data_IF_000913155502
#
_entry.id   IF_000913155502
#
_cell.length_a   1.000
_cell.length_b   1.000
_cell.length_c   1.000
_cell.angle_alpha   90.00
_cell.angle_beta   90.00
_cell.angle_gamma   90.00
#
_symmetry.space_group_name_H-M   'P 1'
#
loop_
_entity.id
_entity.type
_entity.pdbx_description
1 polymer ?
#
# COMPACT_ATOMS: atom_id res chain seq x y z
N UNK A 1 12.05 -15.12 11.15
CA UNK A 1 12.14 -15.81 10.52
C UNK A 1 12.34 -14.86 9.19
N UNK A 2 13.33 -14.46 8.51
CA UNK A 2 13.54 -13.93 7.43
C UNK A 2 13.00 -14.67 6.29
N UNK A 3 11.76 -13.91 5.59
CA UNK A 3 11.45 -14.65 4.33
C UNK A 3 12.32 -14.23 3.07
N UNK A 4 13.23 -15.05 2.78
CA UNK A 4 13.85 -14.77 1.39
C UNK A 4 13.28 -13.90 0.34
N UNK A 5 13.95 -13.20 -0.79
CA UNK A 5 13.54 -11.99 -1.31
C UNK A 5 12.78 -12.57 -2.35
N UNK A 6 13.40 -13.85 -3.12
CA UNK A 6 13.48 -14.76 -4.27
C UNK A 6 11.29 -15.16 -3.37
N UNK A 7 11.03 -15.79 -2.32
CA UNK A 7 9.78 -16.06 -1.72
C UNK A 7 8.68 -14.70 -1.71
N UNK A 8 9.07 -14.03 -2.00
CA UNK A 8 8.53 -12.77 -1.57
C UNK A 8 8.20 -12.08 -2.97
N UNK A 9 8.94 -12.39 -4.09
CA UNK A 9 8.43 -11.97 -5.11
C UNK A 9 7.39 -13.08 -5.62
N UNK A 10 8.07 -13.90 -5.60
CA UNK A 10 6.83 -15.29 -5.71
C UNK A 10 5.69 -15.52 -5.43
N UNK A 11 5.55 -14.76 -4.06
CA UNK A 11 4.07 -13.93 -3.34
C UNK A 11 3.33 -13.02 -4.20
N UNK A 12 4.24 -12.16 -4.84
CA UNK A 12 3.59 -11.17 -5.77
C UNK A 12 3.33 -11.75 -6.81
N UNK A 13 3.75 -12.33 -7.58
CA UNK A 13 3.83 -12.99 -8.65
C UNK A 13 2.95 -14.09 -8.84
N UNK A 14 2.35 -14.67 -7.50
CA UNK A 14 0.99 -15.58 -7.34
C UNK A 14 -0.07 -15.03 -6.83
N UNK A 15 0.02 -13.65 -6.24
CA UNK A 15 -1.00 -13.15 -5.84
C UNK A 15 -1.73 -12.75 -7.07
N UNK A 16 -0.97 -11.78 -8.01
CA UNK A 16 -1.38 -11.44 -9.12
C UNK A 16 -2.04 -12.35 -10.32
N UNK A 17 -0.79 -13.40 -10.30
CA UNK A 17 -1.47 -14.45 -11.65
C UNK A 17 -3.25 -14.88 -10.72
N UNK A 18 -3.11 -15.15 -9.68
CA UNK A 18 -4.12 -15.91 -8.64
C UNK A 18 -5.63 -14.83 -9.04
N UNK A 19 -5.39 -13.40 -8.66
CA UNK A 19 -6.20 -12.53 -9.22
C UNK A 19 -6.83 -12.67 -10.78
N UNK A 20 -5.65 -12.62 -11.49
CA UNK A 20 -5.86 -12.76 -12.83
C UNK A 20 -6.76 -13.75 -13.38
N UNK A 21 -6.39 -15.26 -12.98
CA UNK A 21 -7.19 -16.24 -12.84
C UNK A 21 -8.55 -16.12 -12.76
N UNK A 22 -8.73 -15.52 -11.58
CA UNK A 22 -10.40 -15.84 -10.70
C UNK A 22 -10.97 -14.20 -11.77
N UNK A 23 -10.36 -13.30 -12.34
CA UNK A 23 -11.09 -12.59 -12.86
C UNK A 23 -11.58 -13.49 -14.34
N UNK A 24 -10.99 -14.20 -14.84
CA UNK A 24 -11.34 -14.84 -16.22
C UNK A 24 -12.49 -15.77 -15.49
N UNK A 25 -13.19 -15.78 -14.51
CA UNK A 25 -14.25 -16.69 -14.38
C UNK A 25 -15.55 -15.77 -13.42
N UNK A 26 -14.90 -14.56 -13.49
CA UNK A 26 -15.91 -13.93 -12.79
C UNK A 26 -16.37 -12.51 -14.34
N UNK A 27 -17.66 -12.74 -13.89
CA UNK A 27 -18.58 -11.13 -14.88
C UNK A 27 -18.58 -10.17 -14.93
N UNK A 28 -17.75 -9.25 -15.69
CA UNK A 28 -17.32 -8.01 -15.59
C UNK A 28 -18.28 -7.04 -14.66
N UNK A 29 -17.93 -6.28 -13.42
CA UNK A 29 -18.61 -5.09 -12.45
C UNK A 29 -19.75 -4.55 -13.55
N UNK A 30 -20.88 -4.64 -13.51
CA UNK A 30 -21.33 -3.69 -13.84
C UNK A 30 -21.83 -2.46 -12.58
N UNK A 31 -21.59 -2.02 -11.75
CA UNK A 31 -21.79 -1.20 -10.48
C UNK A 31 -21.78 0.10 -11.12
N UNK A 32 -23.22 1.50 -10.88
CA UNK A 32 -22.86 2.47 -10.58
C UNK A 32 -22.46 2.71 -9.11
N UNK A 33 -21.26 3.27 -9.02
CA UNK A 33 -21.01 3.80 -7.92
C UNK A 33 -20.61 5.16 -7.82
N UNK A 34 -20.70 5.82 -6.60
CA UNK A 34 -20.86 7.32 -5.99
C UNK A 34 -19.11 7.69 -6.56
N UNK A 35 -18.42 6.48 -5.77
CA UNK A 35 -17.40 6.39 -5.07
C UNK A 35 -17.12 5.32 -5.09
N UNK A 36 -15.78 5.10 -5.33
CA UNK A 36 -15.25 3.21 -5.01
C UNK A 36 -15.35 2.97 -3.71
N UNK A 37 -15.32 3.55 -2.74
CA UNK A 37 -15.45 3.37 -1.21
C UNK A 37 -17.13 2.44 -1.03
N UNK A 38 -18.24 3.04 -1.89
CA UNK A 38 -19.31 2.15 -1.75
C UNK A 38 -19.27 1.13 -1.66
N UNK A 39 -18.43 0.39 -2.31
CA UNK A 39 -17.95 -0.77 -2.93
C UNK A 39 -17.71 -1.53 -1.10
N UNK A 40 -17.48 -0.99 -0.32
CA UNK A 40 -16.47 -1.84 0.52
C UNK A 40 -18.04 -2.10 1.75
N UNK A 41 -19.19 -1.75 1.19
CA UNK A 41 -20.35 -1.63 1.96
C UNK A 41 -20.56 -3.46 2.11
N UNK A 42 -21.27 -3.84 3.04
CA UNK A 42 -20.82 -5.25 3.63
C UNK A 42 -22.28 -5.87 2.70
N UNK A 43 -23.09 -5.29 2.42
CA UNK A 43 -24.29 -5.64 1.09
C UNK A 43 -23.31 -6.14 -0.05
N UNK A 44 -22.57 -5.04 -0.43
CA UNK A 44 -21.90 -5.07 -2.16
C UNK A 44 -20.88 -6.44 -1.64
N UNK A 45 -19.89 -6.08 -1.02
CA UNK A 45 -18.86 -7.35 -0.28
C UNK A 45 -19.91 -8.81 -0.58
N UNK A 46 -20.34 -9.00 0.01
CA UNK A 46 -21.12 -10.01 0.76
C UNK A 46 -21.93 -10.64 -0.89
N UNK A 47 -22.51 -10.11 -1.58
CA UNK A 47 -23.28 -9.93 -3.00
C UNK A 47 -22.33 -10.47 -4.14
N UNK A 48 -21.28 -10.12 -3.99
CA UNK A 48 -20.10 -9.80 -4.93
C UNK A 48 -18.78 -10.94 -4.56
N UNK A 49 -18.79 -11.92 -4.20
CA UNK A 49 -17.46 -12.25 -3.33
C UNK A 49 -16.26 -12.73 -4.04
N UNK A 50 -16.59 -13.25 -5.35
CA UNK A 50 -15.54 -13.36 -6.35
C UNK A 50 -14.79 -12.23 -6.53
N UNK A 51 -15.30 -11.04 -7.23
CA UNK A 51 -14.97 -10.09 -7.73
C UNK A 51 -14.15 -9.40 -6.21
N UNK A 52 -14.97 -9.37 -5.22
CA UNK A 52 -13.79 -8.63 -3.62
C UNK A 52 -12.63 -9.33 -3.71
N UNK A 53 -12.52 -10.61 -3.79
CA UNK A 53 -11.58 -11.30 -3.83
C UNK A 53 -10.51 -11.31 -4.99
N UNK A 54 -10.61 -10.75 -6.07
CA UNK A 54 -9.83 -10.64 -7.23
C UNK A 54 -9.41 -8.87 -6.68
N UNK A 55 -10.41 -8.26 -6.26
CA UNK A 55 -9.51 -6.72 -6.01
C UNK A 55 -8.93 -6.78 -4.94
N UNK A 56 -8.97 -7.82 -3.70
CA UNK A 56 -8.22 -7.73 -2.53
C UNK A 56 -6.76 -8.53 -2.89
N UNK A 57 -6.88 -9.78 -3.71
CA UNK A 57 -5.82 -10.00 -3.88
C UNK A 57 -4.55 -9.26 -4.73
N UNK A 58 -5.56 -8.62 -5.76
CA UNK A 58 -5.06 -7.74 -6.87
C UNK A 58 -4.34 -6.29 -5.87
N UNK A 59 -5.39 -5.91 -5.34
CA UNK A 59 -4.74 -4.78 -4.03
C UNK A 59 -3.34 -5.21 -3.06
N UNK A 60 -3.44 -6.24 -2.65
CA UNK A 60 -2.50 -6.64 -1.95
C UNK A 60 -0.94 -6.83 -2.71
N UNK A 61 -1.47 -7.54 -3.77
CA UNK A 61 -0.13 -7.91 -4.66
C UNK A 61 0.46 -6.76 -5.13
N UNK A 62 0.31 -5.47 -5.85
CA UNK A 62 0.07 -4.00 -5.95
C UNK A 62 0.95 -3.38 -4.40
N UNK A 63 0.25 -3.70 -3.61
CA UNK A 63 0.91 -3.24 -2.65
C UNK A 63 2.30 -3.70 -2.15
N UNK A 64 2.09 -5.06 -2.23
CA UNK A 64 3.89 -5.77 -2.21
C UNK A 64 5.16 -5.43 -3.15
N UNK A 65 4.63 -4.48 -3.98
CA UNK A 65 5.67 -3.94 -5.21
C UNK A 65 6.27 -3.10 -4.57
N UNK A 66 6.09 -1.96 -4.67
CA UNK A 66 6.82 -0.96 -4.10
C UNK A 66 7.36 -1.04 -2.21
N UNK A 67 6.57 -2.24 -1.33
CA UNK A 67 7.43 -2.42 -0.78
C UNK A 67 8.38 -3.26 -0.94
N UNK A 68 8.39 -4.60 -2.03
CA UNK A 68 9.37 -4.67 -2.12
C UNK A 68 10.73 -3.99 -2.61
N UNK A 69 10.62 -3.19 -3.31
CA UNK A 69 11.64 -2.11 -3.80
C UNK A 69 12.07 -1.00 -2.65
N UNK A 70 11.34 -1.02 -1.45
CA UNK A 70 11.45 -0.68 -0.40
C UNK A 70 12.97 -0.91 0.49
N UNK A 71 12.85 -2.75 0.36
CA UNK A 71 14.01 -3.18 0.81
C UNK A 71 15.10 -3.13 0.06
N UNK A 72 15.68 -2.48 -1.10
CA UNK A 72 16.71 -2.25 -1.51
C UNK A 72 17.34 -1.00 -1.39
N UNK A 73 16.36 0.02 -0.06
CA UNK A 73 16.69 1.10 0.37
C UNK A 73 16.84 1.08 1.98
N UNK A 74 18.49 0.83 2.41
CA UNK A 74 18.13 1.07 3.74
C UNK A 74 18.32 2.58 4.61
N UNK A 75 17.61 1.96 5.66
CA UNK A 75 16.98 3.60 6.68
C UNK A 75 16.86 4.70 5.88
N UNK A 76 16.01 4.63 5.00
CA UNK A 76 15.19 5.50 4.33
C UNK A 76 13.77 6.11 4.59
N UNK A 77 13.46 5.65 6.03
CA UNK A 77 12.03 6.00 6.45
C UNK A 77 11.18 7.21 6.13
N UNK A 78 11.71 8.35 6.63
CA UNK A 78 11.49 9.49 5.63
C UNK A 78 10.77 9.36 4.54
N UNK A 79 11.56 8.99 3.72
CA UNK A 79 11.23 8.96 2.15
C UNK A 79 10.54 7.79 1.49
N UNK A 80 10.44 6.89 2.72
CA UNK A 80 9.60 5.73 2.22
C UNK A 80 8.09 6.28 2.63
N UNK A 81 7.93 6.84 3.78
CA UNK A 81 6.87 7.25 4.18
C UNK A 81 6.27 8.74 3.21
N UNK A 82 7.47 9.66 2.48
CA UNK A 82 6.03 10.24 1.59
C UNK A 82 6.15 9.78 0.16
N UNK A 83 6.82 8.71 -0.20
CA UNK A 83 6.95 7.84 -1.43
C UNK A 83 5.31 6.96 -0.95
N UNK A 84 4.97 6.32 -0.29
CA UNK A 84 3.75 5.97 0.42
C UNK A 84 2.56 6.69 0.61
N UNK A 85 2.46 8.44 0.59
CA UNK A 85 1.71 8.85 0.91
C UNK A 85 0.93 9.10 -0.15
N UNK A 86 2.36 9.82 -1.29
CA UNK A 86 1.75 10.02 -3.11
C UNK A 86 1.60 8.94 -3.55
N UNK A 87 1.81 7.64 -3.47
CA UNK A 87 1.22 6.46 -4.43
C UNK A 87 -0.14 5.91 -3.63
N UNK A 88 -0.31 6.56 -2.35
CA UNK A 88 -1.69 6.58 -1.52
C UNK A 88 -2.78 7.66 -2.27
N UNK A 89 -1.97 8.84 -2.46
CA UNK A 89 -3.03 10.23 -2.87
C UNK A 89 -3.50 9.72 -4.30
N UNK A 90 -2.18 9.08 -5.30
CA UNK A 90 -2.37 9.39 -6.66
C UNK A 90 -3.66 8.05 -6.69
N UNK A 91 -3.70 7.30 -6.41
CA UNK A 91 -4.24 6.03 -6.87
C UNK A 91 -6.14 5.98 -6.08
N UNK A 92 -6.09 6.68 -5.18
CA UNK A 92 -6.72 7.12 -4.83
C UNK A 92 -7.81 8.41 -5.64
N UNK A 93 -7.34 9.14 -5.77
CA UNK A 93 -7.68 10.33 -6.69
C UNK A 93 -7.88 9.09 -8.23
N UNK A 94 -7.16 9.09 -8.58
CA UNK A 94 -7.40 7.86 -9.91
C UNK A 94 -8.51 7.22 -9.93
N UNK A 95 -8.73 6.49 -8.83
CA UNK A 95 -10.01 5.91 -8.60
C UNK A 95 -11.02 6.53 -8.42
N UNK A 96 -10.95 7.83 -7.49
CA UNK A 96 -12.43 8.65 -7.36
C UNK A 96 -12.65 8.97 -8.91
N UNK A 97 -11.80 9.42 -9.64
CA UNK A 97 -11.72 10.25 -10.89
C UNK A 97 -12.25 9.40 -12.14
N UNK A 98 -12.50 8.04 -11.72
CA UNK A 98 -12.78 6.72 -13.27
C UNK A 98 -13.86 6.60 -12.50
N UNK A 99 -14.42 6.23 -11.23
CA UNK A 99 -15.63 5.88 -10.75
C UNK A 99 -16.65 7.05 -11.01
N UNK A 100 -16.22 8.65 -10.31
CA UNK A 100 -17.35 9.50 -10.71
C UNK A 100 -17.38 10.14 -11.97
N UNK A 101 -16.43 10.03 -13.09
CA UNK A 101 -16.58 10.59 -14.13
C UNK A 101 -17.11 9.03 -15.34
N UNK A 102 -17.10 8.16 -14.44
CA UNK A 102 -17.50 7.09 -15.30
C UNK A 102 -17.00 6.34 -16.78
N UNK A 103 -15.55 7.33 -17.38
CA UNK A 103 -14.83 7.00 -18.22
C UNK A 103 -13.90 5.33 -17.70
N UNK A 104 -14.63 4.06 -18.74
CA UNK A 104 -13.82 3.19 -18.43
C UNK A 104 -12.91 3.00 -19.19
N UNK A 105 -11.39 3.27 -18.84
CA UNK A 105 -10.11 3.14 -19.23
C UNK A 105 -9.73 1.85 -18.79
N UNK A 106 -10.22 1.29 -17.59
CA UNK A 106 -9.77 -0.35 -17.20
C UNK A 106 -11.49 -0.83 -16.79
N UNK A 107 -11.56 -2.26 -16.50
CA UNK A 107 -12.60 -2.64 -15.73
C UNK A 107 -12.66 -1.88 -14.22
N UNK A 108 -13.84 -1.48 -13.73
CA UNK A 108 -14.42 -1.25 -12.47
C UNK A 108 -13.65 -1.84 -11.17
N UNK A 109 -12.82 -3.44 -11.70
CA UNK A 109 -12.27 -3.59 -10.67
C UNK A 109 -11.00 -2.94 -10.27
N UNK A 110 -10.32 -2.78 -11.72
CA UNK A 110 -9.45 -2.32 -11.53
C UNK A 110 -9.42 -0.84 -10.46
N UNK A 111 -10.15 -0.01 -10.74
CA UNK A 111 -10.50 1.18 -10.16
C UNK A 111 -10.32 1.18 -8.83
N UNK A 112 -11.18 0.15 -7.98
CA UNK A 112 -11.82 -0.28 -6.84
C UNK A 112 -10.29 -0.71 -6.31
N UNK A 113 -9.54 -1.92 -6.92
CA UNK A 113 -8.10 -2.13 -6.02
C UNK A 113 -7.35 -1.13 -6.08
N UNK A 114 -7.07 -0.37 -7.12
CA UNK A 114 -6.37 0.78 -6.39
C UNK A 114 -6.90 1.89 -5.53
N UNK A 115 -8.11 1.62 -5.29
CA UNK A 115 -8.77 2.22 -4.01
C UNK A 115 -8.17 1.85 -2.80
N UNK A 116 -8.58 0.43 -2.79
CA UNK A 116 -7.99 -0.10 -1.40
C UNK A 116 -6.17 -0.59 -1.39
N UNK A 117 -5.73 -0.32 -2.29
CA UNK A 117 -4.55 -0.24 -2.55
C UNK A 117 -4.02 1.16 -1.78
N UNK A 118 -4.12 2.43 -1.97
CA UNK A 118 -4.34 3.28 -1.31
C UNK A 118 -4.45 3.97 -0.34
N UNK A 119 -5.60 2.69 0.21
CA UNK A 119 -5.74 2.42 1.84
C UNK A 119 -4.83 2.01 2.39
N UNK A 120 -3.96 0.46 1.81
CA UNK A 120 -3.08 0.24 3.35
C UNK A 120 -1.78 1.42 2.58
N UNK A 121 -1.84 1.76 1.25
CA UNK A 121 -0.19 3.12 1.96
C UNK A 121 -0.75 3.51 2.48
N UNK A 122 -1.63 4.32 2.82
CA UNK A 122 -1.86 5.29 4.31
C UNK A 122 -1.79 4.36 5.18
N UNK A 123 -1.94 3.36 5.82
CA UNK A 123 -1.25 2.50 6.83
C UNK A 123 0.21 2.34 6.96
N UNK A 124 0.68 2.16 6.00
CA UNK A 124 1.88 1.99 5.69
C UNK A 124 2.94 2.90 5.68
N UNK A 125 2.46 4.26 5.27
CA UNK A 125 2.95 5.65 5.60
C UNK A 125 2.50 6.08 7.18
N UNK A 126 1.84 5.74 7.70
CA UNK A 126 1.77 6.04 9.29
C UNK A 126 2.86 5.08 10.00
N UNK A 127 3.67 3.44 9.30
CA UNK A 127 4.71 2.64 10.06
C UNK A 127 5.63 3.08 9.79
N UNK A 128 5.97 3.46 8.75
CA UNK A 128 7.02 4.90 8.21
C UNK A 128 7.44 5.91 9.01
N UNK A 129 6.06 6.55 9.03
CA UNK A 129 6.33 7.80 10.23
C UNK A 129 6.68 7.55 11.36
N UNK A 130 6.39 6.54 12.30
CA UNK A 130 6.48 6.08 13.07
C UNK A 130 8.10 6.09 13.13
N UNK A 131 8.61 5.06 12.46
CA UNK A 131 9.96 4.25 12.65
C UNK A 131 10.71 5.83 11.72
N UNK A 132 10.85 6.77 11.54
CA UNK A 132 11.12 8.03 11.30
C UNK A 132 11.56 8.32 12.50
N UNK A 133 10.72 8.87 13.03
CA UNK A 133 10.34 9.56 14.41
C UNK A 133 11.86 9.04 15.46
N UNK A 134 11.48 7.61 15.33
CA UNK A 134 11.64 7.13 16.67
C UNK A 134 13.60 7.03 16.11
N UNK A 135 13.60 6.67 15.14
CA UNK A 135 15.13 6.93 14.45
C UNK A 135 15.53 8.48 14.51
N UNK A 136 14.67 9.48 14.01
CA UNK A 136 15.35 10.49 14.55
C UNK A 136 16.09 10.50 15.90
N UNK A 137 15.03 10.30 16.94
CA UNK A 137 15.08 10.67 18.58
C UNK A 137 16.24 10.20 19.00
N UNK A 138 16.53 8.55 18.26
CA UNK A 138 17.58 7.79 18.75
C UNK A 138 18.87 8.50 18.77
N UNK A 139 18.97 8.84 17.15
CA UNK A 139 20.21 9.94 16.70
C UNK A 139 20.64 10.56 17.28
N UNK A 140 19.66 11.76 18.21
CA UNK A 140 19.70 12.84 18.81
C UNK A 140 20.24 11.89 20.36
N UNK A 141 19.69 11.22 20.87
CA UNK A 141 19.90 10.46 21.80
C UNK A 141 21.25 10.26 22.15
N UNK A 142 21.75 9.14 21.14
CA UNK A 142 23.34 9.27 21.04
C UNK A 142 24.32 10.05 20.90
N UNK A 143 23.66 11.16 19.38
CA UNK A 143 24.67 12.35 20.07
C UNK A 143 24.74 13.01 21.31
N UNK A 144 24.08 13.02 22.00
CA UNK A 144 24.24 13.46 23.53
C UNK A 144 24.77 13.08 24.26
N UNK A 145 24.83 11.64 24.58
CA UNK A 145 25.86 10.98 24.40
C UNK A 145 27.33 10.83 24.46
N UNK A 146 27.48 10.78 23.44
CA UNK A 146 28.84 10.86 22.99
C UNK A 146 29.90 12.52 23.40
N UNK A 147 28.79 13.53 23.93
CA UNK A 147 29.59 14.70 24.13
C UNK A 147 30.93 14.17 25.06
N UNK A 148 31.90 15.05 24.57
CA UNK A 148 33.15 14.72 26.10
C UNK A 148 32.95 15.37 27.05
N UNK A 149 32.86 15.21 28.49
CA UNK A 149 32.86 15.21 29.48
C UNK A 149 33.32 17.00 29.42
N UNK A 150 33.53 18.28 29.77
CA UNK A 150 34.32 19.37 30.03
C UNK A 150 35.30 19.00 31.30
N UNK A 151 36.42 18.92 30.85
CA UNK A 151 37.43 18.62 31.85
C UNK A 151 37.32 19.60 32.99
N UNK A 152 37.25 19.05 34.29
CA UNK A 152 37.02 19.31 35.19
C UNK A 152 38.45 19.95 35.77
N UNK A 153 39.23 20.30 34.82
CA UNK A 153 40.85 21.04 35.18
C UNK A 153 40.67 22.12 35.94
N UNK A 154 41.02 21.55 38.02
CA UNK A 154 40.91 22.61 38.94
C UNK A 154 42.43 23.69 38.81
#
# INVERSE_FOLDING_TARGET
>A
MKIPKEYFFLTIVGLLLLAYVLEAVVDPLALKLATPYNYLSPEVLTKYPFSTAVILLRSIGLTLIPILIFNFFNKGYGAKFIISLLISGLTQLYAVQEVATGTTLAPLEWSLSLAVMGIFYIFIALVFLVLNISQVVKNKIDDLTDQPQPDESN
#
